data_IF_754975347880
#
_entry.id   IF_754975347880
#
_cell.length_a   1.000
_cell.length_b   1.000
_cell.length_c   1.000
_cell.angle_alpha   90.00
_cell.angle_beta   90.00
_cell.angle_gamma   90.00
#
_symmetry.space_group_name_H-M   'P 1'
#
loop_
_entity.id
_entity.type
_entity.pdbx_description
1 polymer ?
#
# COMPACT_ATOMS: atom_id res chain seq x y z
N UNK A 1 11.49 11.67 13.10
CA UNK A 1 9.70 11.10 12.94
C UNK A 1 10.19 9.84 12.35
N UNK A 2 9.77 9.07 12.80
CA UNK A 2 9.81 7.29 11.85
C UNK A 2 8.81 7.10 10.55
N UNK A 3 9.21 6.02 9.59
CA UNK A 3 8.89 6.11 8.40
C UNK A 3 8.05 5.16 8.51
N UNK A 4 6.59 5.07 7.98
CA UNK A 4 5.43 4.20 7.87
C UNK A 4 5.68 3.68 6.23
N UNK A 5 5.90 2.40 5.61
CA UNK A 5 5.73 2.57 4.52
C UNK A 5 4.72 1.08 4.15
N UNK A 6 3.78 1.72 3.60
CA UNK A 6 2.58 0.48 3.62
C UNK A 6 2.17 0.61 2.29
N UNK A 7 0.96 -0.55 1.64
CA UNK A 7 0.52 -0.87 0.66
C UNK A 7 -0.55 -1.91 0.79
N UNK A 8 -1.56 -1.48 -0.30
CA UNK A 8 -2.79 -2.64 0.13
C UNK A 8 -3.24 -3.39 -1.39
N UNK A 9 -3.59 -4.69 -1.16
CA UNK A 9 -4.34 -5.39 -2.33
C UNK A 9 -5.74 -5.18 -2.18
N UNK A 10 -6.46 -5.47 -2.98
CA UNK A 10 -7.96 -4.54 -3.11
C UNK A 10 -8.94 -5.97 -4.11
N UNK A 11 -10.12 -5.91 -3.83
CA UNK A 11 -11.22 -6.49 -4.83
C UNK A 11 -11.43 -6.02 -5.97
N UNK A 12 -11.28 -4.63 -6.14
CA UNK A 12 -11.21 -3.98 -7.19
C UNK A 12 -11.23 -2.30 -6.88
N UNK A 13 -11.72 -1.60 -7.69
CA UNK A 13 -11.05 -0.41 -7.90
C UNK A 13 -11.89 0.82 -6.92
N UNK A 14 -13.16 0.50 -6.54
CA UNK A 14 -14.19 1.48 -5.70
C UNK A 14 -13.76 0.96 -4.35
N UNK A 15 -13.54 2.21 -3.76
CA UNK A 15 -13.34 2.43 -2.17
C UNK A 15 -14.47 2.34 -1.72
N UNK A 16 -15.62 2.62 -2.30
CA UNK A 16 -16.67 2.62 -1.50
C UNK A 16 -17.55 1.49 -1.92
N UNK A 17 -17.10 0.27 -2.31
CA UNK A 17 -17.43 -1.02 -2.71
C UNK A 17 -16.81 -1.94 -2.48
N UNK A 18 -15.43 -1.92 -2.87
CA UNK A 18 -14.44 -2.74 -2.60
C UNK A 18 -13.96 -2.95 -1.55
N UNK A 19 -12.97 -4.05 -1.36
CA UNK A 19 -12.31 -4.35 -0.02
C UNK A 19 -10.89 -4.61 0.18
N UNK A 20 -10.57 -4.54 0.96
CA UNK A 20 -9.10 -4.95 0.99
C UNK A 20 -8.92 -5.95 1.83
N UNK A 21 -7.92 -6.62 1.11
CA UNK A 21 -8.03 -8.05 0.90
C UNK A 21 -6.12 -8.69 1.99
N UNK A 22 -5.35 -7.29 1.49
CA UNK A 22 -4.54 -7.90 2.40
C UNK A 22 -3.57 -6.54 2.39
N UNK A 23 -2.82 -6.60 3.52
CA UNK A 23 -1.72 -4.99 4.05
C UNK A 23 -0.79 -5.61 3.99
N UNK A 24 0.14 -4.82 3.98
CA UNK A 24 1.98 -5.27 3.99
C UNK A 24 2.04 -3.47 4.56
N UNK A 25 3.16 -3.42 5.74
CA UNK A 25 3.22 -2.69 6.38
C UNK A 25 4.65 -2.59 6.84
N UNK A 26 5.66 -1.89 7.07
CA UNK A 26 7.09 -1.52 7.72
C UNK A 26 7.22 -0.64 8.45
N UNK A 27 7.81 -0.56 9.37
CA UNK A 27 8.18 0.95 10.05
C UNK A 27 9.76 1.17 10.07
N UNK A 28 9.70 2.82 9.81
CA UNK A 28 11.54 2.20 9.93
C UNK A 28 11.58 3.51 10.48
N UNK A 29 13.25 3.66 11.23
CA UNK A 29 13.83 4.48 11.59
C UNK A 29 14.04 5.69 10.37
N UNK A 30 14.30 7.23 11.16
CA UNK A 30 14.49 8.06 10.09
C UNK A 30 16.27 7.63 9.13
N UNK A 31 16.77 7.03 9.76
CA UNK A 31 17.58 6.20 9.31
C UNK A 31 17.65 5.40 8.29
N UNK A 32 16.37 4.64 8.59
CA UNK A 32 15.64 3.58 7.15
C UNK A 32 16.28 2.41 7.97
N UNK A 33 16.75 2.10 9.18
CA UNK A 33 16.83 0.73 10.03
C UNK A 33 15.35 0.42 9.99
N UNK A 34 15.02 -1.09 9.50
CA UNK A 34 13.19 -1.70 9.96
C UNK A 34 13.67 -1.73 11.81
N UNK A 35 12.34 -1.41 11.91
CA UNK A 35 12.06 -1.52 13.67
C UNK A 35 10.92 -2.52 13.76
N UNK A 36 10.17 -2.33 12.90
CA UNK A 36 8.59 -3.47 13.05
C UNK A 36 8.16 -3.84 11.79
N UNK A 37 7.39 -4.78 11.38
CA UNK A 37 7.06 -5.03 9.77
C UNK A 37 5.76 -6.21 10.23
N UNK A 38 4.64 -6.08 9.68
CA UNK A 38 3.67 -7.18 9.44
C UNK A 38 3.08 -7.34 8.26
N UNK A 39 1.91 -8.11 8.34
CA UNK A 39 1.02 -8.83 7.02
C UNK A 39 0.56 -9.16 7.31
N UNK A 40 -1.12 -8.79 6.67
CA UNK A 40 -2.41 -8.78 7.31
C UNK A 40 -3.16 -9.59 5.78
N UNK A 41 -4.01 -10.81 6.18
CA UNK A 41 -4.89 -11.36 5.00
C UNK A 41 -6.20 -11.67 5.64
N UNK A 42 -6.89 -11.48 4.66
CA UNK A 42 -8.97 -11.56 5.50
C UNK A 42 -9.24 -12.33 4.02
N UNK A 43 -10.59 -12.58 4.85
CA UNK A 43 -11.19 -13.42 3.79
C UNK A 43 -12.25 -12.12 2.97
N UNK A 44 -12.84 -12.63 2.39
CA UNK A 44 -14.00 -12.07 1.53
C UNK A 44 -15.55 -11.82 2.58
N UNK A 45 -15.61 -10.41 2.27
CA UNK A 45 -17.17 -10.17 3.25
C UNK A 45 -18.64 -11.04 2.43
N UNK A 46 -18.98 -12.19 3.15
CA UNK A 46 -20.57 -12.17 2.64
C UNK A 46 -21.15 -11.36 1.33
N UNK A 47 -21.58 -12.00 0.60
CA UNK A 47 -22.31 -11.54 -0.52
C UNK A 47 -21.20 -10.21 -1.58
N UNK A 48 -20.11 -10.54 -1.38
CA UNK A 48 -18.97 -9.18 -1.93
C UNK A 48 -18.75 -10.24 -3.13
N UNK A 49 -18.41 -9.44 -4.74
CA UNK A 49 -18.04 -10.59 -5.15
C UNK A 49 -17.12 -9.86 -6.12
N UNK A 50 -15.74 -10.11 -5.71
CA UNK A 50 -14.46 -9.25 -6.43
C UNK A 50 -14.24 -9.36 -7.85
N UNK A 51 -14.03 -8.34 -8.35
CA UNK A 51 -13.11 -7.99 -9.72
C UNK A 51 -12.37 -9.21 -10.13
N UNK A 52 -12.22 -10.37 -11.22
CA UNK A 52 -11.63 -11.40 -11.75
C UNK A 52 -10.44 -10.47 -11.75
N UNK A 53 -10.47 -8.73 -12.81
CA UNK A 53 -9.38 -8.75 -12.56
C UNK A 53 -8.22 -8.49 -11.53
N UNK A 54 -8.90 -7.63 -10.82
CA UNK A 54 -7.95 -7.84 -9.82
C UNK A 54 -7.53 -8.98 -8.89
N UNK A 55 -8.38 -10.06 -8.68
CA UNK A 55 -7.86 -11.05 -8.27
C UNK A 55 -6.83 -11.96 -9.17
N UNK A 56 -6.68 -11.55 -10.70
CA UNK A 56 -5.63 -11.81 -11.31
C UNK A 56 -4.52 -10.68 -11.41
N UNK A 57 -4.44 -9.77 -10.82
CA UNK A 57 -3.40 -8.59 -10.85
C UNK A 57 -2.44 -9.21 -10.05
N UNK A 58 -3.50 -9.41 -8.27
CA UNK A 58 -2.66 -9.87 -6.94
C UNK A 58 -2.45 -10.75 -7.01
N UNK A 59 -2.48 -11.56 -7.81
CA UNK A 59 -2.03 -13.17 -8.33
C UNK A 59 -3.02 -14.04 -7.06
N UNK A 60 -4.68 -13.63 -6.54
CA UNK A 60 -5.14 -13.96 -5.23
C UNK A 60 -5.89 -15.11 -6.01
N UNK A 61 -5.61 -16.46 -5.09
CA UNK A 61 -6.75 -17.89 -5.50
C UNK A 61 -8.04 -17.34 -4.19
N UNK A 62 -8.82 -17.18 -5.01
CA UNK A 62 -10.52 -17.05 -4.88
C UNK A 62 -10.56 -18.49 -3.92
N UNK A 63 -10.24 -19.59 -3.81
CA UNK A 63 -10.58 -20.61 -3.11
C UNK A 63 -9.67 -20.64 -1.03
N UNK A 64 -8.44 -20.08 -1.67
CA UNK A 64 -7.70 -19.44 -0.30
C UNK A 64 -8.45 -18.29 0.14
N UNK A 65 -8.90 -17.35 -0.29
CA UNK A 65 -9.44 -16.28 -0.16
C UNK A 65 -10.66 -16.79 0.81
N UNK A 66 -11.48 -17.04 0.27
CA UNK A 66 -12.94 -17.24 1.19
C UNK A 66 -12.72 -18.59 2.23
N UNK A 67 -11.82 -18.58 2.60
CA UNK A 67 -11.11 -19.84 3.44
C UNK A 67 -10.02 -19.57 4.51
N UNK A 68 -9.88 -18.29 4.34
CA UNK A 68 -9.37 -17.13 5.02
C UNK A 68 -10.10 -16.82 6.62
N UNK A 69 -9.05 -17.27 7.97
CA UNK A 69 -9.82 -17.73 8.96
C UNK A 69 -10.09 -16.15 9.56
N UNK A 70 -9.21 -14.91 9.54
CA UNK A 70 -9.25 -13.50 9.72
C UNK A 70 -10.79 -12.62 8.64
N UNK A 71 -11.62 -12.21 9.58
CA UNK A 71 -12.38 -11.57 8.97
C UNK A 71 -11.61 -9.91 8.26
N UNK A 72 -12.50 -9.12 7.59
CA UNK A 72 -12.07 -8.27 6.81
C UNK A 72 -12.15 -7.27 8.53
N UNK A 73 -13.17 -7.42 9.36
CA UNK A 73 -13.34 -6.00 10.69
C UNK A 73 -11.81 -6.63 11.65
N UNK A 74 -11.37 -7.79 11.74
CA UNK A 74 -10.85 -7.60 12.42
C UNK A 74 -9.37 -7.49 12.05
N UNK A 75 -9.03 -8.05 11.00
CA UNK A 75 -7.70 -7.55 10.25
C UNK A 75 -7.42 -5.81 10.11
N UNK A 76 -9.03 -4.73 9.84
CA UNK A 76 -8.94 -3.22 10.27
C UNK A 76 -8.36 -2.67 11.73
N UNK A 77 -9.27 -3.85 12.61
CA UNK A 77 -9.09 -3.83 14.35
C UNK A 77 -7.62 -3.64 14.47
N UNK A 78 -6.69 -5.31 13.90
CA UNK A 78 -5.21 -5.00 14.07
C UNK A 78 -4.32 -4.36 13.38
N UNK A 79 -4.94 -3.36 12.24
CA UNK A 79 -4.37 -2.97 11.54
C UNK A 79 -4.18 -1.01 12.37
N UNK A 80 -5.53 -0.85 12.83
CA UNK A 80 -5.54 0.51 13.38
C UNK A 80 -4.62 0.11 14.99
N UNK A 81 -5.23 -0.74 15.50
CA UNK A 81 -4.09 -1.07 16.38
C UNK A 81 -2.42 -0.77 16.11
N UNK A 82 -2.05 -1.65 15.12
CA UNK A 82 -0.40 -1.27 14.92
C UNK A 82 -0.28 0.26 14.12
N UNK A 83 -0.98 0.66 13.62
CA UNK A 83 -1.13 2.09 13.20
C UNK A 83 -1.04 2.91 14.56
N UNK A 84 -1.69 3.24 15.21
CA UNK A 84 -1.61 3.73 16.98
C UNK A 84 -0.57 3.31 17.46
N UNK A 85 -0.01 2.09 17.88
CA UNK A 85 1.04 1.92 18.27
C UNK A 85 2.18 2.38 17.53
N UNK A 86 2.32 2.39 16.29
CA UNK A 86 3.48 3.17 15.29
C UNK A 86 3.69 4.62 15.25
N UNK A 87 2.63 5.50 15.67
CA UNK A 87 1.93 6.77 16.14
C UNK A 87 3.28 7.78 16.92
N UNK A 88 3.58 8.90 16.91
CA UNK A 88 3.54 9.35 15.71
C UNK A 88 4.39 9.27 14.77
N UNK A 89 4.33 9.10 13.10
CA UNK A 89 5.14 8.75 11.96
C UNK A 89 4.76 9.34 10.93
N UNK A 90 5.33 9.45 9.63
CA UNK A 90 5.24 9.25 8.27
C UNK A 90 4.97 8.20 7.48
N UNK A 91 3.31 8.39 7.01
CA UNK A 91 2.80 6.89 6.28
C UNK A 91 3.44 7.38 4.75
N UNK A 92 3.67 6.16 4.37
CA UNK A 92 4.34 6.31 3.08
C UNK A 92 3.40 5.05 2.11
N UNK A 93 3.25 5.49 0.92
CA UNK A 93 2.96 4.60 0.11
C UNK A 93 3.29 4.92 -1.48
N UNK A 94 2.89 4.39 -2.23
CA UNK A 94 2.98 4.52 -3.64
C UNK A 94 1.80 4.84 -4.16
N UNK A 95 1.65 5.95 -4.85
CA UNK A 95 0.64 6.43 -5.25
C UNK A 95 -0.58 6.55 -4.21
N UNK A 96 -0.63 6.06 -3.08
CA UNK A 96 -1.08 6.24 -1.72
C UNK A 96 -2.41 6.99 -1.56
N UNK A 97 -2.28 8.17 -1.82
CA UNK A 97 -2.47 9.54 -1.57
C UNK A 97 -4.02 9.44 -2.54
N UNK A 98 -3.94 8.36 -3.85
CA UNK A 98 -4.80 8.79 -4.32
C UNK A 98 -5.95 7.40 -4.70
N UNK A 99 -5.26 6.57 -3.89
CA UNK A 99 -6.04 4.87 -3.95
C UNK A 99 -5.90 3.93 -2.29
N UNK A 100 -4.57 3.53 -2.03
CA UNK A 100 -4.76 3.32 -0.23
C UNK A 100 -5.37 3.89 0.47
N UNK A 101 -5.21 5.14 0.87
CA UNK A 101 -5.89 6.55 1.74
C UNK A 101 -6.91 6.25 1.32
N UNK A 102 -7.85 6.51 0.66
CA UNK A 102 -9.39 6.10 0.32
C UNK A 102 -9.48 5.15 0.48
N UNK A 103 -9.31 3.75 0.29
CA UNK A 103 -9.59 2.17 0.89
C UNK A 103 -9.65 2.17 2.01
N UNK A 104 -8.19 2.78 2.87
CA UNK A 104 -8.50 2.87 4.49
C UNK A 104 -9.31 3.35 5.01
N UNK A 105 -9.69 4.63 4.71
CA UNK A 105 -11.02 5.64 4.86
C UNK A 105 -12.03 5.27 4.78
N UNK A 106 -12.41 4.98 3.49
CA UNK A 106 -13.92 4.34 3.41
C UNK A 106 -13.85 2.60 4.36
N UNK A 107 -12.82 1.82 4.22
CA UNK A 107 -12.96 0.35 4.98
C UNK A 107 -13.13 0.88 6.70
N UNK A 108 -12.36 1.92 7.53
CA UNK A 108 -12.31 2.12 8.50
C UNK A 108 -13.84 2.66 9.02
N UNK A 109 -14.44 4.15 8.29
CA UNK A 109 -15.50 4.40 8.44
C UNK A 109 -16.81 3.52 8.44
N UNK A 110 -16.73 2.55 7.56
CA UNK A 110 -17.66 1.39 7.28
C UNK A 110 -17.63 0.39 8.78
N UNK A 111 -16.47 0.56 9.63
CA UNK A 111 -15.77 -0.40 10.20
C UNK A 111 -16.01 0.33 11.77
N UNK A 112 -16.98 1.64 11.62
CA UNK A 112 -17.01 2.25 12.83
C UNK A 112 -16.04 2.49 13.43
N UNK A 113 -14.15 3.01 12.86
CA UNK A 113 -13.12 3.18 13.39
C UNK A 113 -12.66 4.34 12.46
N UNK A 114 -11.35 5.26 13.14
CA UNK A 114 -11.15 6.21 12.89
C UNK A 114 -10.72 6.15 11.54
N UNK A 115 -11.39 6.93 10.57
CA UNK A 115 -11.33 6.85 9.18
C UNK A 115 -9.47 8.07 8.91
N UNK A 116 -9.25 8.32 9.78
CA UNK A 116 -8.28 10.02 9.94
C UNK A 116 -7.07 8.87 10.71
N UNK A 117 -6.77 8.04 10.58
CA UNK A 117 -5.61 7.33 11.09
C UNK A 117 -4.26 7.51 11.18
N UNK A 118 -4.18 7.72 9.80
CA UNK A 118 -2.58 8.38 8.61
C UNK A 118 -2.53 9.49 9.12
N UNK A 119 -3.87 10.60 9.05
CA UNK A 119 -3.45 11.92 9.20
C UNK A 119 -3.58 12.19 10.66
N UNK A 120 -3.62 11.97 12.15
CA UNK A 120 -4.16 11.88 13.21
C UNK A 120 -3.06 11.82 14.10
N UNK A 121 -2.77 12.33 15.65
CA UNK A 121 -2.09 12.00 16.47
C UNK A 121 -0.46 12.65 15.89
N UNK A 122 -0.59 13.41 15.40
CA UNK A 122 0.82 14.03 14.41
C UNK A 122 1.33 12.76 13.83
N UNK A 123 0.55 12.44 12.79
CA UNK A 123 0.78 11.55 11.53
C UNK A 123 1.28 12.64 10.50
N UNK A 124 1.85 11.92 9.55
CA UNK A 124 1.73 12.89 8.66
C UNK A 124 1.70 11.40 7.09
N UNK A 125 1.32 12.49 5.96
CA UNK A 125 1.36 11.39 4.80
C UNK A 125 2.17 12.17 3.54
N UNK A 126 3.04 10.99 3.04
CA UNK A 126 3.37 11.61 1.75
C UNK A 126 3.68 10.33 0.65
N UNK A 127 3.52 10.32 -0.28
CA UNK A 127 3.17 9.55 -2.06
C UNK A 127 4.71 9.48 -2.85
N UNK A 128 5.08 8.16 -2.25
CA UNK A 128 6.37 8.24 -3.38
C UNK A 128 6.17 8.34 -4.87
N UNK A 129 5.33 8.21 -5.41
CA UNK A 129 5.26 8.34 -6.96
C UNK A 129 5.08 9.83 -6.95
N UNK A 130 4.59 10.88 -6.10
CA UNK A 130 4.85 12.29 -6.19
C UNK A 130 6.05 12.43 -6.21
N UNK A 131 6.56 12.52 -5.03
CA UNK A 131 8.62 12.46 -4.95
C UNK A 131 9.01 12.08 -5.70
N UNK A 132 9.17 10.89 -6.45
CA UNK A 132 9.60 10.40 -7.67
C UNK A 132 9.63 11.51 -8.91
N UNK A 133 8.42 11.60 -9.12
CA UNK A 133 8.21 12.61 -10.38
C UNK A 133 8.93 13.99 -10.00
N UNK A 134 8.94 14.46 -8.76
CA UNK A 134 9.36 15.74 -8.54
C UNK A 134 10.95 15.50 -8.50
N UNK A 135 11.82 14.50 -8.09
CA UNK A 135 12.73 14.33 -8.03
C UNK A 135 13.08 14.62 -9.38
N UNK A 136 12.73 14.00 -10.88
CA UNK A 136 13.16 13.82 -12.08
C UNK A 136 12.85 14.54 -12.50
N UNK A 137 12.28 15.35 -12.17
CA UNK A 137 11.85 16.62 -12.52
C UNK A 137 13.02 18.02 -11.98
N UNK A 138 13.30 18.02 -11.23
CA UNK A 138 14.33 18.90 -10.36
C UNK A 138 15.86 18.72 -10.16
N UNK A 139 16.01 17.32 -10.53
CA UNK A 139 17.05 16.71 -10.43
C UNK A 139 17.38 15.35 -11.16
N UNK A 140 17.45 15.38 -12.38
CA UNK A 140 17.15 14.43 -13.40
C UNK A 140 18.53 13.71 -13.33
N UNK A 141 18.20 12.37 -13.74
CA UNK A 141 19.11 11.22 -13.42
C UNK A 141 19.58 10.81 -12.19
N UNK A 142 19.16 11.41 -11.43
CA UNK A 142 19.05 10.89 -9.58
C UNK A 142 18.57 9.33 -9.48
N UNK A 143 17.35 9.25 -10.31
CA UNK A 143 16.72 7.88 -10.47
C UNK A 143 16.35 7.48 -11.90
N UNK A 144 16.83 6.50 -12.58
CA UNK A 144 16.41 5.77 -14.18
C UNK A 144 15.17 5.47 -13.60
N UNK A 145 14.10 6.74 -14.83
CA UNK A 145 12.85 6.61 -15.15
C UNK A 145 13.09 5.99 -16.23
N UNK A 146 12.19 4.60 -16.57
CA UNK A 146 12.18 4.11 -17.86
C UNK A 146 11.28 4.61 -18.82
N UNK A 147 10.96 4.21 -20.38
CA UNK A 147 9.90 4.38 -21.01
C UNK A 147 9.04 3.70 -21.18
N UNK A 148 8.06 3.77 -21.80
CA UNK A 148 6.93 3.06 -22.06
C UNK A 148 6.88 2.84 -23.51
N UNK A 149 6.26 1.87 -23.90
CA UNK A 149 6.03 1.83 -25.82
C UNK A 149 6.04 3.09 -26.85
N UNK A 150 5.89 4.08 -26.05
CA UNK A 150 5.31 5.73 -26.60
C UNK A 150 6.05 6.21 -26.20
N UNK A 151 7.38 5.76 -25.56
CA UNK A 151 8.55 6.73 -25.55
C UNK A 151 8.24 7.93 -24.19
N UNK A 152 6.93 7.67 -23.55
CA UNK A 152 6.65 8.46 -22.40
C UNK A 152 7.77 7.91 -21.40
N UNK A 153 8.00 9.00 -20.32
CA UNK A 153 8.23 8.41 -19.18
C UNK A 153 7.01 7.76 -18.31
N UNK A 154 7.85 6.67 -17.57
CA UNK A 154 6.66 5.68 -16.50
C UNK A 154 6.95 5.72 -15.34
N UNK A 155 6.14 5.93 -14.61
CA UNK A 155 6.34 5.79 -12.81
C UNK A 155 5.64 4.42 -12.00
N UNK A 156 5.22 3.58 -13.21
CA UNK A 156 4.67 2.29 -12.44
C UNK A 156 5.64 1.82 -11.55
N UNK A 157 5.03 0.89 -10.58
CA UNK A 157 6.32 0.50 -9.35
C UNK A 157 6.64 -0.87 -10.27
N UNK A 158 6.15 -1.51 -11.05
CA UNK A 158 6.83 -2.74 -11.81
C UNK A 158 7.57 -2.29 -12.66
N UNK A 159 7.68 -0.72 -12.92
CA UNK A 159 8.65 -0.72 -14.01
C UNK A 159 9.75 -0.14 -13.51
N UNK A 160 9.60 0.94 -12.94
CA UNK A 160 10.26 1.95 -11.76
C UNK A 160 11.83 0.99 -11.16
N UNK A 161 11.46 0.20 -10.17
CA UNK A 161 11.77 -0.42 -9.11
C UNK A 161 12.70 -1.31 -10.25
N UNK A 162 12.61 -2.43 -11.16
CA UNK A 162 13.49 -3.05 -12.04
C UNK A 162 14.89 -2.20 -12.61
N UNK A 163 14.04 -0.79 -13.05
CA UNK A 163 14.90 -0.01 -13.95
C UNK A 163 16.45 0.76 -12.85
N UNK A 164 15.84 0.60 -11.68
CA UNK A 164 16.83 0.98 -10.61
C UNK A 164 17.21 -0.02 -9.51
N UNK A 165 17.68 -1.32 -10.12
CA UNK A 165 17.86 -2.72 -9.49
C UNK A 165 17.57 -3.47 -8.59
N UNK A 166 16.58 -2.95 -8.27
CA UNK A 166 15.44 -3.16 -7.17
C UNK A 166 14.38 -4.57 -7.22
N UNK A 167 14.67 -5.55 -6.57
CA UNK A 167 14.12 -6.97 -6.58
C UNK A 167 12.55 -6.68 -6.30
N UNK A 168 11.99 -6.78 -7.23
CA UNK A 168 10.61 -6.40 -6.70
C UNK A 168 9.33 -7.62 -7.14
N UNK A 169 8.53 -8.34 -6.07
CA UNK A 169 7.58 -9.68 -5.99
C UNK A 169 6.39 -8.15 -6.36
N UNK A 170 5.66 -7.89 -7.76
CA UNK A 170 4.52 -6.98 -8.28
C UNK A 170 3.41 -7.56 -7.90
N UNK A 171 2.39 -6.54 -6.86
CA UNK A 171 1.27 -7.17 -6.73
C UNK A 171 1.02 -8.33 -5.59
N UNK A 172 1.99 -8.09 -4.64
CA UNK A 172 1.94 -8.50 -3.44
C UNK A 172 2.33 -7.44 -2.70
N UNK A 173 0.95 -6.58 -1.38
CA UNK A 173 1.02 -6.04 -0.68
C UNK A 173 2.86 -5.57 0.22
N UNK A 174 3.02 -6.54 0.62
CA UNK A 174 4.48 -6.10 1.69
C UNK A 174 5.85 -6.66 0.30
N UNK A 175 5.86 -7.20 -0.85
CA UNK A 175 6.73 -7.00 -1.83
C UNK A 175 6.86 -5.64 -2.38
N UNK A 176 5.68 -4.85 -2.55
CA UNK A 176 5.73 -3.63 -3.12
C UNK A 176 5.44 -2.31 -1.61
N UNK A 177 5.86 -3.00 -0.86
CA UNK A 177 6.21 -2.13 0.44
C UNK A 177 7.61 -1.93 0.11
N UNK A 178 8.51 -2.82 0.32
CA UNK A 178 9.55 -3.22 -0.14
C UNK A 178 10.36 -2.85 -0.96
N UNK A 179 9.47 -3.09 -2.18
CA UNK A 179 10.11 -2.13 -3.19
C UNK A 179 10.06 -0.42 -3.52
N UNK A 180 8.97 0.33 -2.92
CA UNK A 180 8.69 1.25 -2.64
C UNK A 180 9.66 1.89 -1.19
N UNK A 181 9.88 0.95 -0.06
CA UNK A 181 11.14 1.44 0.79
C UNK A 181 12.24 1.92 0.26
N UNK A 182 12.88 1.24 -1.09
CA UNK A 182 14.15 0.88 -1.31
C UNK A 182 14.40 1.96 -2.41
N UNK A 183 13.09 2.35 -3.35
CA UNK A 183 13.59 3.60 -4.16
C UNK A 183 13.71 4.89 -3.39
#
# INVERSE_FOLDING_TARGET
>A
MDLIFYDFETTGRDPHWDQILQVGATKVSKEFNEIDAFEYRCRLKPGLIPSPFALAVNNTDYAKLIKTECSHYEMLRNLEEKFIKWSPSIFIGYNSINFDEEFLRHSLFRALLDPYLTSRNNNHRADLLELLRTVDFFFPNTINVPTNEKNKKTFKLDQIAPANAINHLAHDAFGDVMATKQL
#
